data_IF_036344402896
#
_entry.id   IF_036344402896
#
_cell.length_a   1.000
_cell.length_b   1.000
_cell.length_c   1.000
_cell.angle_alpha   90.00
_cell.angle_beta   90.00
_cell.angle_gamma   90.00
#
_symmetry.space_group_name_H-M   'P 1'
#
loop_
_entity.id
_entity.type
_entity.pdbx_description
1 polymer ?
#
# COMPACT_ATOMS: atom_id res chain seq x y z
N UNK A 1 -17.53 5.75 14.24
CA UNK A 1 -16.45 4.40 13.85
C UNK A 1 -16.04 3.21 13.45
N UNK A 2 -16.24 3.35 12.04
CA UNK A 2 -15.77 3.05 10.89
C UNK A 2 -14.54 3.88 10.16
N UNK A 3 -14.81 5.04 10.03
CA UNK A 3 -13.38 5.63 9.53
C UNK A 3 -12.05 5.61 10.76
N UNK A 4 -12.55 5.74 11.96
CA UNK A 4 -11.62 5.87 12.71
C UNK A 4 -10.36 4.70 13.16
N UNK A 5 -11.23 3.26 12.68
CA UNK A 5 -10.38 2.47 13.08
C UNK A 5 -9.47 2.19 11.61
N UNK A 6 -9.77 2.72 10.25
CA UNK A 6 -9.32 2.84 9.14
C UNK A 6 -7.84 4.08 9.48
N UNK A 7 -8.57 4.94 9.78
CA UNK A 7 -7.72 6.43 10.02
C UNK A 7 -6.71 5.58 10.75
N UNK A 8 -6.76 4.34 11.88
CA UNK A 8 -5.88 3.96 12.94
C UNK A 8 -5.02 2.90 11.81
N UNK A 9 -5.54 2.02 11.26
CA UNK A 9 -5.05 1.39 10.21
C UNK A 9 -4.14 1.79 9.55
N UNK A 10 -4.31 3.20 9.01
CA UNK A 10 -3.72 4.31 8.22
C UNK A 10 -2.25 4.36 8.64
N UNK A 11 -2.56 4.73 10.08
CA UNK A 11 -1.47 5.86 10.58
C UNK A 11 -0.23 4.84 11.15
N UNK A 12 -0.80 3.29 11.16
CA UNK A 12 0.35 2.12 11.60
C UNK A 12 0.78 1.77 10.41
N UNK A 13 -0.05 1.97 9.21
CA UNK A 13 0.84 1.29 8.18
C UNK A 13 1.77 1.84 7.75
N UNK A 14 1.77 3.59 7.74
CA UNK A 14 2.49 4.26 7.31
C UNK A 14 3.98 4.51 8.25
N UNK A 15 3.75 4.05 9.29
CA UNK A 15 5.13 3.87 10.34
C UNK A 15 6.11 2.75 9.63
N UNK A 16 5.41 1.63 9.25
CA UNK A 16 5.70 0.72 8.72
C UNK A 16 6.44 0.54 7.38
N UNK A 17 6.19 1.71 6.18
CA UNK A 17 6.59 2.12 5.06
C UNK A 17 8.27 2.29 4.50
N UNK A 18 8.89 2.46 5.96
CA UNK A 18 10.18 3.04 5.92
C UNK A 18 10.79 4.30 5.69
N UNK A 19 12.02 4.05 4.19
CA UNK A 19 12.74 5.62 3.83
C UNK A 19 11.76 5.51 2.85
N UNK A 20 11.50 6.60 2.25
CA UNK A 20 10.48 7.62 1.14
C UNK A 20 8.84 7.30 1.39
N UNK A 21 8.64 7.14 2.85
CA UNK A 21 7.22 6.63 3.32
C UNK A 21 5.93 7.55 3.06
N UNK A 22 6.28 9.10 2.98
CA UNK A 22 5.23 9.61 2.56
C UNK A 22 4.98 9.62 0.84
N UNK A 23 5.49 9.13 0.28
CA UNK A 23 5.44 9.03 -1.09
C UNK A 23 5.01 7.59 -1.46
N UNK A 24 5.49 6.99 -1.03
CA UNK A 24 5.09 5.25 -1.21
C UNK A 24 3.76 5.34 -0.39
N UNK A 25 2.99 6.19 0.54
CA UNK A 25 1.92 5.97 1.22
C UNK A 25 0.99 6.69 0.25
N UNK A 26 1.72 7.98 -0.61
CA UNK A 26 0.97 8.80 -1.76
C UNK A 26 0.67 7.58 -2.75
N UNK A 27 1.65 7.36 -3.43
CA UNK A 27 1.53 6.31 -4.29
C UNK A 27 0.71 5.23 -4.34
N UNK A 28 0.35 4.42 -3.00
CA UNK A 28 -0.39 3.65 -2.47
C UNK A 28 -1.80 4.02 -2.79
N UNK A 29 -2.03 5.18 -2.48
CA UNK A 29 -3.41 5.84 -2.83
C UNK A 29 -3.97 5.93 -4.07
N UNK A 30 -2.64 6.59 -4.64
CA UNK A 30 -3.07 6.67 -6.19
C UNK A 30 -3.43 5.43 -6.58
N UNK A 31 -2.33 4.05 -6.46
CA UNK A 31 -2.92 2.62 -7.01
C UNK A 31 -4.50 2.33 -6.76
N UNK A 32 -4.95 2.60 -5.68
CA UNK A 32 -6.28 2.34 -5.13
C UNK A 32 -7.47 2.67 -5.67
N UNK A 33 -7.05 4.31 -6.22
CA UNK A 33 -7.86 4.66 -6.46
C UNK A 33 -8.27 5.04 -8.26
N UNK A 34 -6.72 4.74 -8.63
CA UNK A 34 -7.15 4.70 -9.72
C UNK A 34 -7.36 3.17 -10.95
N UNK A 35 -8.62 3.22 -11.41
CA UNK A 35 -9.00 2.46 -12.05
C UNK A 35 -8.70 1.40 -13.29
N UNK A 36 -7.40 2.33 -13.98
CA UNK A 36 -6.61 1.28 -14.67
C UNK A 36 -5.85 2.56 -15.23
N UNK A 37 -4.68 1.67 -15.20
CA UNK A 37 -3.07 2.24 -14.93
C UNK A 37 -2.17 1.77 -16.53
N UNK A 38 -2.23 2.37 -17.20
CA UNK A 38 -1.36 2.17 -18.60
C UNK A 38 0.24 2.45 -18.15
N UNK A 39 0.63 3.00 -17.38
CA UNK A 39 1.74 3.33 -16.94
C UNK A 39 2.26 3.65 -15.27
N UNK A 40 3.43 3.72 -14.53
CA UNK A 40 3.74 4.23 -13.60
C UNK A 40 3.45 5.91 -13.48
N UNK A 41 3.98 6.38 -14.78
CA UNK A 41 4.24 7.86 -15.00
C UNK A 41 2.53 8.09 -14.83
N UNK A 42 1.07 7.44 -15.27
CA UNK A 42 0.19 7.78 -14.81
C UNK A 42 -0.69 8.21 -13.74
N UNK A 43 0.30 7.57 -12.83
CA UNK A 43 0.32 7.85 -11.56
C UNK A 43 0.38 8.94 -10.73
N UNK A 44 1.35 9.18 -11.28
CA UNK A 44 1.54 11.24 -11.09
C UNK A 44 0.81 12.01 -11.56
N UNK A 45 -0.22 11.48 -12.21
CA UNK A 45 -1.31 12.99 -12.60
C UNK A 45 -2.42 12.29 -11.61
N UNK A 46 -2.59 11.29 -10.69
CA UNK A 46 -3.23 11.16 -9.50
C UNK A 46 -3.22 12.31 -8.82
N UNK A 47 -5.10 12.97 -8.38
CA UNK A 47 -5.23 14.00 -7.66
C UNK A 47 -5.04 13.71 -6.27
N UNK A 48 -4.16 12.32 -5.44
CA UNK A 48 -3.98 12.08 -4.14
C UNK A 48 -2.96 12.21 -4.37
N UNK A 49 -1.78 12.11 -5.91
CA UNK A 49 -0.10 12.06 -5.49
C UNK A 49 0.03 13.39 -5.88
N UNK A 50 0.39 13.93 -4.58
CA UNK A 50 0.84 15.77 -4.77
C UNK A 50 2.13 15.77 -5.26
N UNK A 51 3.29 14.66 -5.51
CA UNK A 51 4.70 15.15 -5.69
C UNK A 51 4.92 14.81 -7.19
N UNK A 52 5.81 15.44 -7.45
CA UNK A 52 6.41 15.20 -9.00
C UNK A 52 6.57 13.63 -9.40
N UNK A 53 6.49 13.67 -11.19
CA UNK A 53 6.45 12.76 -11.41
C UNK A 53 7.82 11.70 -10.95
N UNK A 54 9.03 12.44 -11.16
CA UNK A 54 10.19 11.39 -10.93
C UNK A 54 10.42 10.80 -9.52
N UNK A 55 9.64 11.50 -8.59
CA UNK A 55 9.15 10.94 -7.16
C UNK A 55 8.56 9.37 -6.76
N UNK A 56 8.08 9.26 -7.74
CA UNK A 56 7.11 7.80 -8.14
C UNK A 56 8.09 6.98 -8.28
N UNK A 57 9.56 6.90 -8.95
CA UNK A 57 10.77 5.97 -9.30
C UNK A 57 11.29 5.77 -7.63
N UNK A 58 11.65 7.41 -7.34
CA UNK A 58 12.52 7.11 -5.75
C UNK A 58 11.56 6.33 -4.79
N UNK A 59 10.18 6.88 -5.16
CA UNK A 59 9.36 6.10 -4.29
C UNK A 59 9.43 4.61 -3.89
N UNK A 60 9.39 3.75 -5.10
CA UNK A 60 9.85 2.75 -5.60
C UNK A 60 11.16 1.99 -5.14
N UNK A 61 12.20 2.83 -6.02
CA UNK A 61 13.60 2.38 -5.41
C UNK A 61 14.02 2.68 -3.89
N UNK A 62 13.44 3.61 -3.10
CA UNK A 62 13.73 4.45 -1.88
C UNK A 62 12.86 3.53 -0.69
N UNK A 63 11.63 2.89 -0.88
CA UNK A 63 10.82 1.82 -0.05
C UNK A 63 11.48 0.86 0.43
N UNK A 64 11.67 0.62 1.52
CA UNK A 64 12.24 -0.24 2.65
C UNK A 64 11.13 -0.73 3.66
N UNK A 65 9.74 -0.68 3.06
CA UNK A 65 8.68 -1.49 3.91
C UNK A 65 9.15 -2.48 4.81
N UNK A 66 8.51 -2.54 5.93
CA UNK A 66 8.97 -3.89 7.05
C UNK A 66 7.88 -4.54 6.74
N UNK A 67 8.19 -5.22 5.77
CA UNK A 67 7.45 -6.47 5.30
C UNK A 67 6.34 -7.14 6.17
N UNK A 68 6.98 -7.90 6.89
CA UNK A 68 6.58 -8.68 8.22
C UNK A 68 5.81 -7.75 9.22
N UNK A 69 6.27 -6.92 9.81
CA UNK A 69 5.38 -6.06 10.21
C UNK A 69 3.71 -5.40 9.89
N UNK A 70 4.11 -5.04 8.48
CA UNK A 70 3.07 -4.72 7.31
C UNK A 70 1.84 -6.30 7.50
N UNK A 71 2.38 -7.12 7.16
CA UNK A 71 1.88 -8.79 7.28
C UNK A 71 0.82 -8.72 8.55
N UNK A 72 1.63 -8.47 9.52
CA UNK A 72 1.01 -8.59 11.01
C UNK A 72 -0.14 -7.85 10.98
N UNK A 73 -0.04 -6.26 10.61
CA UNK A 73 -1.00 -5.62 10.74
C UNK A 73 -2.36 -5.93 9.77
N UNK A 74 -1.85 -6.50 8.43
CA UNK A 74 -3.05 -6.99 7.58
C UNK A 74 -3.60 -8.07 8.11
N UNK A 75 -3.13 -9.19 8.74
CA UNK A 75 -3.75 -10.74 9.78
C UNK A 75 -4.42 -9.98 10.44
N UNK A 76 -4.61 -9.17 11.49
CA UNK A 76 -5.47 -8.34 12.27
C UNK A 76 -6.42 -7.68 11.94
N UNK A 77 -6.54 -7.62 10.60
CA UNK A 77 -7.87 -7.27 9.77
C UNK A 77 -8.89 -8.16 9.13
N UNK A 78 -8.26 -9.48 9.39
CA UNK A 78 -9.09 -10.23 8.83
C UNK A 78 -9.86 -10.83 10.22
N UNK A 79 -11.40 -11.06 9.63
CA UNK A 79 -12.20 -11.41 10.42
C UNK A 79 -11.74 -13.04 11.41
N UNK A 80 -11.83 -13.25 12.73
CA UNK A 80 -11.60 -14.45 13.42
C UNK A 80 -12.78 -15.31 13.35
N UNK A 81 -14.21 -14.62 13.31
CA UNK A 81 -15.20 -15.48 12.62
C UNK A 81 -15.25 -16.64 12.18
N UNK A 82 -14.87 -17.71 11.96
CA UNK A 82 -15.19 -18.76 10.90
C UNK A 82 -13.49 -19.21 10.44
N UNK A 83 -13.39 -20.49 9.88
CA UNK A 83 -12.03 -21.51 9.21
C UNK A 83 -12.30 -20.12 7.49
N UNK A 84 -10.73 -19.66 8.25
CA UNK A 84 -10.09 -18.95 6.72
C UNK A 84 -9.84 -20.20 6.15
N UNK A 85 -10.40 -19.43 4.51
CA UNK A 85 -10.27 -20.54 3.04
C UNK A 85 -9.01 -19.76 2.19
N UNK A 86 -8.20 -20.71 2.23
CA UNK A 86 -7.19 -19.84 1.86
C UNK A 86 -6.62 -20.31 0.58
N UNK A 87 -6.44 -19.72 -0.77
CA UNK A 87 -6.30 -20.08 -1.90
C UNK A 87 -5.24 -20.16 -2.78
N UNK A 88 -4.07 -20.84 -2.61
CA UNK A 88 -3.39 -20.91 -3.07
C UNK A 88 -2.67 -21.36 -4.57
N UNK A 89 -1.85 -20.32 -5.73
CA UNK A 89 -1.98 -20.89 -6.64
C UNK A 89 -0.25 -20.65 -7.12
N UNK A 90 0.16 -21.24 -7.81
CA UNK A 90 1.65 -21.78 -8.00
C UNK A 90 2.22 -20.43 -9.40
N UNK A 91 1.98 -19.53 -9.11
CA UNK A 91 2.50 -18.64 -9.53
C UNK A 91 4.24 -18.18 -8.92
N UNK A 92 4.84 -18.51 -10.16
CA UNK A 92 6.41 -18.43 -9.70
C UNK A 92 6.58 -17.08 -10.18
N UNK A 93 7.04 -16.13 -9.06
CA UNK A 93 8.18 -14.69 -9.34
C UNK A 93 9.22 -15.24 -9.76
N UNK A 94 9.32 -14.73 -10.92
CA UNK A 94 10.58 -14.60 -11.54
C UNK A 94 11.92 -14.05 -10.21
#
# INVERSE_FOLDING_TARGET
MKNARLEEFRQVAYKYLGRAKDATFELTDAILLTRNIYSLADLSLSPVFRRKWPSIYEALQDSRPQRQKLMQLYIKQIPAEGRPLLAGDHTNSP
#
